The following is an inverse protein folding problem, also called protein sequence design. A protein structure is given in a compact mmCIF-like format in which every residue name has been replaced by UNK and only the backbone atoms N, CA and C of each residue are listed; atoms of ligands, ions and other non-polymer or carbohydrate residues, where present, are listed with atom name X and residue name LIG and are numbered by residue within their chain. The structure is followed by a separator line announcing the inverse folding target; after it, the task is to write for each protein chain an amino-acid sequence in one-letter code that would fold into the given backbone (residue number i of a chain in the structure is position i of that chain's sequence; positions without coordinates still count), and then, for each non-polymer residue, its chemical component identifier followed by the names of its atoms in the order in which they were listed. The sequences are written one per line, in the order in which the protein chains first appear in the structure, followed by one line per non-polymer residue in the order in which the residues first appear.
data_IF_188396121454
#
_entry.id   IF_188396121454
#
_cell.length_a   1.000
_cell.length_b   1.000
_cell.length_c   1.000
_cell.angle_alpha   90.00
_cell.angle_beta   90.00
_cell.angle_gamma   90.00
#
_symmetry.space_group_name_H-M   'P 1'
#
loop_
_entity.id
_entity.type
_entity.pdbx_description
1 polymer ?
#
# COMPACT_ATOMS: atom_id res chain seq x y z
N UNK A 1 28.08 -7.55 -63.14
CA UNK A 1 27.17 -8.06 -62.33
C UNK A 1 26.55 -7.62 -61.23
N UNK A 2 27.34 -7.36 -60.36
CA UNK A 2 27.49 -6.91 -59.08
C UNK A 2 26.70 -5.54 -58.63
N UNK A 3 26.54 -4.61 -59.38
CA UNK A 3 25.77 -3.04 -59.36
C UNK A 3 24.54 -3.11 -60.07
N UNK A 4 24.32 -4.08 -60.79
CA UNK A 4 22.31 -4.62 -60.52
C UNK A 4 21.66 -5.02 -59.38
N UNK A 5 22.65 -6.13 -58.40
CA UNK A 5 22.34 -6.81 -57.20
C UNK A 5 22.24 -5.67 -55.87
N UNK A 6 23.49 -4.66 -56.18
CA UNK A 6 23.30 -3.68 -54.82
C UNK A 6 21.81 -2.59 -55.32
N UNK A 7 21.32 -2.37 -56.67
CA UNK A 7 20.46 -1.73 -56.86
C UNK A 7 19.05 -2.43 -56.40
N UNK A 8 18.95 -3.55 -56.62
CA UNK A 8 17.76 -4.26 -56.10
C UNK A 8 17.76 -4.01 -55.11
N UNK A 9 18.73 -4.85 -54.43
CA UNK A 9 18.61 -4.71 -52.93
C UNK A 9 18.40 -3.35 -52.19
N UNK A 10 18.57 -2.25 -52.41
CA UNK A 10 18.07 -0.90 -52.01
C UNK A 10 16.90 -1.22 -52.61
N UNK A 11 16.47 -1.24 -53.41
CA UNK A 11 14.69 -1.01 -54.36
C UNK A 11 14.18 -2.37 -53.19
N UNK A 12 14.10 -3.07 -52.63
CA UNK A 12 13.60 -4.57 -52.13
C UNK A 12 13.39 -3.39 -50.46
N UNK A 13 14.73 -3.17 -50.53
CA UNK A 13 14.79 -2.58 -49.03
C UNK A 13 13.79 -1.30 -48.93
N UNK A 14 13.87 -0.33 -49.29
CA UNK A 14 12.91 0.79 -49.67
C UNK A 14 11.15 0.17 -49.72
N UNK A 15 11.15 -0.24 -50.52
CA UNK A 15 10.07 -1.77 -50.65
C UNK A 15 9.18 -1.79 -49.11
N UNK A 16 10.28 -2.74 -48.66
CA UNK A 16 10.09 -2.85 -46.88
C UNK A 16 9.65 -2.44 -46.11
N UNK A 17 10.45 -0.90 -46.00
CA UNK A 17 10.37 0.24 -44.92
C UNK A 17 9.04 0.77 -45.92
N UNK A 18 8.74 1.05 -46.78
CA UNK A 18 7.40 1.63 -46.72
C UNK A 18 5.85 0.90 -46.63
N UNK A 19 6.20 -0.67 -47.06
CA UNK A 19 5.20 -1.38 -46.40
C UNK A 19 5.08 -1.57 -44.81
N UNK A 20 6.55 -1.40 -43.95
CA UNK A 20 6.80 -1.49 -42.48
C UNK A 20 5.97 -0.24 -42.43
N UNK A 21 5.91 0.97 -42.66
CA UNK A 21 5.30 2.09 -42.44
C UNK A 21 3.78 2.59 -42.57
N UNK A 22 3.17 1.92 -44.04
CA UNK A 22 1.81 1.50 -43.91
C UNK A 22 1.16 0.22 -43.34
N UNK A 23 2.24 -0.60 -42.69
CA UNK A 23 1.47 -1.46 -41.77
C UNK A 23 0.86 -0.89 -40.32
N UNK A 24 1.96 -0.07 -40.38
CA UNK A 24 1.98 0.97 -39.00
C UNK A 24 0.83 1.66 -39.17
N UNK A 25 0.20 2.51 -40.16
CA UNK A 25 -0.43 3.60 -40.26
C UNK A 25 -1.93 2.73 -40.31
N UNK A 26 -2.12 1.37 -40.52
CA UNK A 26 -3.09 0.75 -40.65
C UNK A 26 -3.45 0.36 -39.45
N UNK A 27 -2.49 -0.17 -38.48
CA UNK A 27 -2.92 -0.80 -37.26
C UNK A 27 -3.10 0.28 -36.74
N UNK A 28 -2.69 1.79 -36.46
CA UNK A 28 -3.18 3.07 -35.94
C UNK A 28 -4.09 3.50 -36.23
N UNK A 29 -4.91 2.90 -37.64
CA UNK A 29 -5.75 3.69 -38.22
C UNK A 29 -7.38 2.48 -37.15
N UNK A 30 -6.97 1.52 -36.78
CA UNK A 30 -8.18 0.30 -36.10
C UNK A 30 -8.11 0.96 -35.22
N UNK A 31 -7.52 1.64 -33.96
CA UNK A 31 -7.79 2.31 -33.27
C UNK A 31 -8.23 3.65 -32.94
N UNK A 32 -8.87 4.16 -33.96
CA UNK A 32 -9.68 5.70 -34.00
C UNK A 32 -10.86 5.62 -34.46
N UNK A 33 -11.63 4.39 -34.65
CA UNK A 33 -13.36 4.68 -35.33
C UNK A 33 -13.95 3.92 -33.81
N UNK A 34 -14.38 4.72 -32.93
CA UNK A 34 -15.59 4.52 -32.35
C UNK A 34 -16.13 6.12 -31.78
N UNK A 35 -17.18 6.64 -32.60
CA UNK A 35 -17.56 7.87 -32.58
C UNK A 35 -18.32 8.27 -31.46
N UNK A 36 -17.82 9.53 -30.77
CA UNK A 36 -18.40 10.77 -29.44
C UNK A 36 -19.92 9.96 -29.53
N UNK A 37 -20.48 9.46 -28.92
CA UNK A 37 -22.45 9.77 -28.36
C UNK A 37 -22.40 9.78 -26.56
N UNK A 38 -22.69 11.22 -26.23
CA UNK A 38 -23.51 11.34 -25.02
C UNK A 38 -22.66 11.67 -24.09
N UNK A 39 -22.62 12.97 -23.14
CA UNK A 39 -22.33 13.11 -21.79
C UNK A 39 -23.78 12.24 -21.09
N UNK A 40 -23.01 11.01 -20.41
CA UNK A 40 -23.80 10.35 -19.30
C UNK A 40 -22.31 10.71 -18.40
N UNK A 41 -23.16 11.40 -17.39
CA UNK A 41 -22.41 11.48 -15.47
C UNK A 41 -22.73 10.06 -15.51
N UNK A 42 -21.79 9.12 -15.60
CA UNK A 42 -21.29 7.74 -15.27
C UNK A 42 -20.80 8.08 -13.32
N UNK A 43 -21.78 7.97 -12.75
CA UNK A 43 -22.01 7.58 -11.60
C UNK A 43 -21.36 5.90 -11.51
N UNK A 44 -19.99 5.90 -10.97
CA UNK A 44 -19.53 4.61 -10.90
C UNK A 44 -20.53 4.02 -9.61
N UNK A 45 -21.85 3.58 -9.63
CA UNK A 45 -22.36 2.97 -8.42
C UNK A 45 -21.23 2.51 -7.56
N UNK A 46 -20.31 3.18 -6.74
CA UNK A 46 -19.96 2.45 -5.76
C UNK A 46 -21.04 1.78 -5.08
N UNK A 47 -20.67 -0.06 -4.52
CA UNK A 47 -21.49 -0.76 -3.92
C UNK A 47 -20.50 -0.61 -2.84
N UNK A 48 -21.62 0.42 -1.83
CA UNK A 48 -21.77 0.23 -0.43
C UNK A 48 -22.18 -0.83 -0.14
N UNK A 49 -21.47 -1.81 0.32
CA UNK A 49 -22.27 -3.05 1.12
C UNK A 49 -23.19 -2.74 2.00
N UNK A 50 -23.88 -3.40 1.91
CA UNK A 50 -25.28 -2.58 2.19
C UNK A 50 -25.26 -3.12 4.24
N UNK A 51 -25.02 -2.10 5.19
CA UNK A 51 -24.80 -2.80 6.47
C UNK A 51 -25.72 -3.49 7.31
N UNK A 52 -27.15 -3.89 6.38
CA UNK A 52 -27.79 -4.97 6.74
C UNK A 52 -27.47 -6.18 6.53
N UNK A 53 -26.63 -6.15 5.39
CA UNK A 53 -26.03 -7.76 4.97
C UNK A 53 -25.19 -8.10 5.43
N UNK A 54 -24.33 -7.69 6.19
CA UNK A 54 -23.13 -7.80 6.92
C UNK A 54 -23.14 -8.61 8.13
N UNK A 55 -24.60 -7.99 8.73
CA UNK A 55 -24.77 -8.71 10.29
C UNK A 55 -25.57 -10.08 10.28
N UNK A 56 -26.50 -10.28 9.19
CA UNK A 56 -26.98 -11.82 8.99
C UNK A 56 -25.97 -12.55 8.48
N UNK A 57 -25.17 -11.94 7.99
CA UNK A 57 -23.70 -13.22 7.58
C UNK A 57 -22.55 -13.55 8.43
N UNK A 58 -22.42 -12.39 9.09
CA UNK A 58 -21.38 -12.58 10.95
C UNK A 58 -22.54 -13.66 11.98
N UNK A 59 -23.53 -13.80 11.95
CA UNK A 59 -24.36 -14.57 12.84
C UNK A 59 -24.32 -15.78 12.69
N UNK A 60 -23.84 -16.16 11.15
CA UNK A 60 -23.82 -17.50 10.65
C UNK A 60 -22.35 -18.37 11.04
N UNK A 61 -21.41 -17.79 11.18
CA UNK A 61 -20.58 -17.27 11.44
C UNK A 61 -20.04 -18.44 12.54
N UNK A 62 -20.90 -18.15 14.04
CA UNK A 62 -20.36 -18.43 15.20
C UNK A 62 -20.77 -19.76 15.78
N UNK A 63 -21.89 -20.33 15.01
CA UNK A 63 -22.15 -22.01 15.10
C UNK A 63 -21.10 -22.78 15.39
N UNK A 64 -20.16 -22.95 15.80
CA UNK A 64 -18.85 -24.37 15.67
C UNK A 64 -18.12 -24.58 17.16
N UNK A 65 -18.66 -23.90 18.02
CA UNK A 65 -17.77 -24.21 19.71
C UNK A 65 -18.06 -25.50 19.82
N UNK A 66 -17.09 -26.61 19.60
CA UNK A 66 -17.14 -27.77 20.52
C UNK A 66 -16.70 -27.40 22.48
N UNK A 67 -17.09 -27.80 23.27
CA UNK A 67 -16.75 -27.28 24.33
C UNK A 67 -15.89 -28.66 25.20
N UNK A 68 -14.65 -28.36 25.55
CA UNK A 68 -14.47 -29.52 26.61
C UNK A 68 -13.38 -28.45 27.63
N UNK A 69 -14.16 -28.76 28.53
CA UNK A 69 -13.54 -28.59 30.20
C UNK A 69 -11.81 -28.66 30.39
N UNK A 70 -11.26 -27.98 30.97
CA UNK A 70 -9.62 -27.90 31.52
C UNK A 70 -9.48 -28.46 33.10
N UNK A 71 -8.48 -29.24 32.92
CA UNK A 71 -7.84 -29.95 34.56
C UNK A 71 -6.64 -28.85 33.79
N UNK A 72 -5.94 -28.67 35.28
CA UNK A 72 -5.09 -27.64 35.44
C UNK A 72 -3.91 -28.96 35.62
N UNK A 73 -2.66 -28.41 34.77
CA UNK A 73 -1.34 -28.54 35.80
C UNK A 73 -0.01 -27.44 35.90
N UNK A 74 0.20 -26.21 36.86
CA UNK A 74 0.90 -25.14 36.51
C UNK A 74 2.42 -25.46 36.73
N UNK A 75 3.70 -25.57 35.73
CA UNK A 75 4.98 -25.03 36.32
C UNK A 75 5.64 -23.67 36.20
N UNK A 76 6.28 -23.37 37.12
CA UNK A 76 6.73 -21.87 37.74
C UNK A 76 7.41 -21.52 36.55
N UNK A 77 7.38 -20.09 36.69
CA UNK A 77 8.23 -18.92 35.73
C UNK A 77 9.58 -18.77 36.58
N UNK A 78 10.50 -19.32 35.43
CA UNK A 78 11.76 -18.85 36.14
C UNK A 78 12.26 -17.69 35.29
N UNK A 79 12.31 -16.17 35.41
CA UNK A 79 12.90 -15.11 35.91
C UNK A 79 14.03 -14.86 35.30
N UNK A 80 14.56 -14.94 33.72
CA UNK A 80 15.75 -14.91 33.17
C UNK A 80 15.32 -12.67 32.65
N UNK A 81 16.27 -12.26 33.00
CA UNK A 81 16.29 -11.26 32.87
C UNK A 81 17.25 -9.87 31.82
N UNK A 82 16.92 -9.54 31.32
CA UNK A 82 17.05 -8.87 30.22
C UNK A 82 18.09 -8.59 29.50
N UNK A 83 18.60 -9.70 29.07
CA UNK A 83 19.50 -10.09 28.23
C UNK A 83 19.38 -9.54 26.52
N UNK A 84 20.24 -8.41 26.01
CA UNK A 84 20.35 -7.72 25.02
C UNK A 84 21.07 -8.42 24.17
N UNK A 85 20.64 -9.08 23.51
CA UNK A 85 21.15 -9.89 22.37
C UNK A 85 21.67 -8.92 21.65
N UNK A 86 22.74 -8.23 20.70
CA UNK A 86 23.54 -7.74 20.33
C UNK A 86 23.63 -8.52 18.62
N UNK A 87 22.90 -8.12 17.74
CA UNK A 87 23.36 -8.08 16.32
C UNK A 87 23.69 -9.41 15.59
N UNK A 88 23.19 -10.42 15.04
CA UNK A 88 23.37 -11.19 13.88
C UNK A 88 22.26 -10.37 12.93
N UNK A 89 23.50 -9.70 11.75
CA UNK A 89 22.77 -8.97 10.90
C UNK A 89 22.01 -9.68 10.06
N UNK A 90 20.79 -9.86 9.53
CA UNK A 90 19.98 -11.24 9.46
C UNK A 90 19.01 -11.75 10.12
N UNK A 91 19.29 -11.45 11.33
CA UNK A 91 18.12 -12.47 12.42
C UNK A 91 16.89 -12.43 11.96
N UNK A 92 16.10 -12.79 11.82
CA UNK A 92 14.52 -13.30 11.28
C UNK A 92 13.83 -12.86 12.98
N UNK A 93 13.29 -11.56 13.52
CA UNK A 93 12.80 -11.25 14.62
C UNK A 93 11.51 -12.57 14.44
N UNK A 94 11.76 -12.80 15.81
CA UNK A 94 10.33 -13.64 16.36
C UNK A 94 9.33 -12.82 16.34
N UNK A 95 7.87 -13.64 16.40
CA UNK A 95 6.65 -13.52 16.37
C UNK A 95 6.42 -12.20 17.62
N UNK A 96 6.82 -12.52 19.00
CA UNK A 96 6.89 -12.13 19.87
C UNK A 96 8.12 -10.72 20.17
N UNK A 97 9.26 -10.70 19.17
CA UNK A 97 10.21 -9.84 19.27
C UNK A 97 9.12 -8.60 18.37
N UNK A 98 8.13 -8.56 17.22
CA UNK A 98 7.46 -7.35 16.71
C UNK A 98 6.87 -6.44 17.55
N UNK A 99 6.39 -5.81 17.21
CA UNK A 99 6.22 -4.38 18.05
C UNK A 99 4.29 -4.84 18.03
N UNK A 100 3.48 -5.15 18.81
CA UNK A 100 2.39 -5.21 19.00
C UNK A 100 1.71 -4.30 19.39
N UNK A 101 0.49 -3.73 18.85
CA UNK A 101 -0.80 -3.18 18.87
C UNK A 101 -1.73 -3.48 19.59
N UNK A 102 -2.31 -3.75 21.06
CA UNK A 102 -3.26 -4.54 21.51
C UNK A 102 -4.47 -3.96 20.72
N UNK A 103 -4.77 -2.58 19.87
CA UNK A 103 -5.90 -2.71 19.58
C UNK A 103 -5.62 -1.45 18.76
N UNK A 104 -6.87 -1.46 17.36
CA UNK A 104 -6.54 0.01 16.56
C UNK A 104 -6.61 1.03 17.10
N UNK A 105 -6.27 1.85 16.46
CA UNK A 105 -5.79 3.43 17.14
C UNK A 105 -6.73 3.90 16.52
N UNK A 106 -7.87 4.12 16.97
CA UNK A 106 -9.15 4.85 16.11
C UNK A 106 -8.91 6.39 16.84
N UNK A 107 -8.69 6.56 17.65
CA UNK A 107 -8.78 7.89 18.47
C UNK A 107 -7.24 8.64 17.94
N UNK A 108 -7.33 10.03 17.50
CA UNK A 108 -6.44 10.82 16.38
C UNK A 108 -5.13 11.27 17.50
N UNK A 109 -5.54 11.17 19.11
CA UNK A 109 -4.67 11.30 20.15
C UNK A 109 -3.76 9.94 20.09
N UNK A 110 -3.88 8.96 20.24
CA UNK A 110 -3.39 7.48 20.27
C UNK A 110 -2.84 7.54 19.04
N UNK A 111 -3.56 7.87 17.91
CA UNK A 111 -2.50 7.48 16.35
C UNK A 111 -1.01 8.43 16.55
N UNK A 112 -1.19 9.77 16.99
CA UNK A 112 -0.04 10.80 17.16
C UNK A 112 0.94 10.22 18.12
N UNK A 113 0.18 9.33 18.98
CA UNK A 113 1.34 9.24 20.00
C UNK A 113 1.93 7.81 19.41
N UNK A 114 1.91 6.97 18.75
CA UNK A 114 1.79 6.09 18.38
C UNK A 114 2.74 5.86 17.08
N UNK A 115 2.68 7.11 16.38
CA UNK A 115 3.45 7.53 14.90
C UNK A 115 4.55 8.21 15.71
N UNK A 116 4.77 9.03 16.74
CA UNK A 116 5.81 9.88 17.61
C UNK A 116 6.68 8.85 18.10
N UNK A 117 6.16 7.83 18.72
CA UNK A 117 7.08 6.83 19.22
C UNK A 117 7.78 5.64 17.95
N UNK A 118 6.79 5.83 17.01
CA UNK A 118 7.88 4.96 15.72
C UNK A 118 8.49 5.50 14.87
N UNK A 119 9.33 6.70 15.15
CA UNK A 119 10.36 7.10 14.65
C UNK A 119 11.12 6.34 14.26
N UNK A 120 11.67 5.00 14.89
CA UNK A 120 12.73 4.21 14.07
C UNK A 120 12.17 3.67 13.15
N UNK A 121 10.98 3.28 13.27
CA UNK A 121 10.44 2.49 12.25
C UNK A 121 9.61 3.05 11.18
N UNK A 122 10.02 4.48 10.66
CA UNK A 122 10.10 5.29 9.38
C UNK A 122 10.54 4.39 8.37
N UNK A 123 9.63 4.22 7.25
CA UNK A 123 9.71 3.75 5.72
C UNK A 123 10.85 4.52 5.45
N UNK A 124 12.03 3.50 4.70
CA UNK A 124 13.25 4.16 3.97
C UNK A 124 13.12 3.23 2.50
N UNK A 125 13.71 5.01 1.79
CA UNK A 125 13.95 4.85 0.62
C UNK A 125 15.04 3.86 0.22
N UNK A 126 14.66 3.24 -0.82
CA UNK A 126 15.79 2.00 -1.38
C UNK A 126 16.99 2.68 -2.58
N UNK A 127 18.03 2.20 -1.65
CA UNK A 127 19.10 3.34 -2.60
C UNK A 127 18.85 2.94 -4.11
N UNK A 128 19.58 4.06 -5.51
CA UNK A 128 19.32 3.16 -6.81
C UNK A 128 20.14 2.22 -7.00
N UNK A 129 19.57 1.58 -8.40
CA UNK A 129 20.33 0.50 -8.90
C UNK A 129 19.85 -0.94 -8.00
N UNK A 130 18.97 -0.30 -7.29
CA UNK A 130 18.31 -1.92 -5.92
C UNK A 130 16.96 -2.46 -7.06
N UNK A 131 16.62 -4.03 -7.03
CA UNK A 131 15.98 -4.73 -7.45
C UNK A 131 14.46 -3.98 -6.80
N UNK A 132 13.45 -4.26 -7.62
CA UNK A 132 12.31 -3.22 -6.80
C UNK A 132 11.29 -4.42 -6.74
N UNK A 133 11.40 -5.58 -7.26
CA UNK A 133 10.80 -6.69 -7.08
C UNK A 133 12.09 -7.97 -6.91
N UNK A 134 12.74 -7.73 -5.72
CA UNK A 134 13.81 -9.04 -5.22
C UNK A 134 12.54 -10.08 -5.44
N UNK A 135 13.57 -11.39 -6.00
CA UNK A 135 13.36 -12.68 -5.48
C UNK A 135 12.69 -13.25 -4.41
N UNK A 136 12.09 -13.56 -4.10
CA UNK A 136 11.30 -14.25 -2.86
C UNK A 136 12.67 -15.26 -2.77
N UNK A 137 12.95 -15.20 -1.34
CA UNK A 137 13.63 -16.28 -0.65
C UNK A 137 12.97 -17.25 0.00
N UNK A 138 13.34 -18.30 -0.83
CA UNK A 138 12.85 -20.01 -0.44
C UNK A 138 13.74 -20.55 0.59
N UNK A 139 13.22 -20.58 1.89
CA UNK A 139 14.03 -20.69 3.01
C UNK A 139 13.43 -22.20 3.60
N UNK A 140 14.62 -23.47 3.21
CA UNK A 140 13.86 -24.67 3.41
C UNK A 140 12.87 -24.59 4.44
N UNK A 141 11.83 -25.70 4.66
CA UNK A 141 10.53 -26.09 5.24
C UNK A 141 11.44 -26.48 6.56
N UNK A 142 10.83 -25.56 7.98
CA UNK A 142 10.81 -25.93 9.30
C UNK A 142 12.11 -25.44 10.09
N UNK A 143 12.04 -23.94 9.27
CA UNK A 143 12.64 -22.94 9.88
C UNK A 143 12.72 -21.91 10.03
N UNK A 144 12.45 -20.60 10.86
CA UNK A 144 12.18 -19.41 10.85
C UNK A 144 12.99 -18.48 9.83
N UNK A 145 12.41 -17.63 9.02
CA UNK A 145 13.16 -17.02 7.71
C UNK A 145 12.43 -15.70 7.39
N UNK A 146 13.43 -14.93 6.66
CA UNK A 146 13.10 -13.87 5.67
C UNK A 146 12.54 -14.21 4.67
N UNK A 147 11.43 -13.93 3.98
CA UNK A 147 10.83 -13.94 2.58
C UNK A 147 11.63 -13.24 1.98
N UNK A 148 11.31 -12.34 2.18
CA UNK A 148 11.96 -10.64 1.78
C UNK A 148 11.52 -9.59 1.41
N UNK A 149 11.72 -8.75 0.45
CA UNK A 149 10.83 -7.45 0.53
C UNK A 149 9.91 -8.05 -0.34
N UNK A 150 8.33 -7.62 -0.88
CA UNK A 150 7.37 -7.32 -1.74
C UNK A 150 6.88 -6.30 -2.20
N UNK A 151 6.34 -6.42 -3.02
CA UNK A 151 5.94 -4.94 -3.32
C UNK A 151 4.16 -5.11 -2.99
N UNK A 152 4.04 -3.95 -2.47
CA UNK A 152 2.31 -4.58 -2.18
C UNK A 152 1.50 -3.08 -2.72
N UNK A 153 2.03 -1.90 -3.18
CA UNK A 153 1.03 -1.18 -3.36
C UNK A 153 1.80 0.04 -4.34
N UNK A 154 1.35 0.62 -5.17
CA UNK A 154 2.11 1.49 -5.88
C UNK A 154 1.41 3.27 -5.43
N UNK A 155 2.13 4.39 -5.15
CA UNK A 155 1.92 5.47 -5.43
C UNK A 155 2.19 5.99 -6.10
N UNK A 156 1.33 6.99 -6.81
CA UNK A 156 1.39 7.55 -8.22
C UNK A 156 1.32 9.26 -7.65
N UNK A 157 2.26 10.53 -8.19
CA UNK A 157 1.89 11.90 -7.88
C UNK A 157 1.56 12.45 -9.06
N UNK A 158 0.84 13.74 -8.78
CA UNK A 158 -0.10 14.54 -9.61
C UNK A 158 -0.20 15.57 -8.99
N UNK A 159 0.02 16.50 -10.01
CA UNK A 159 -0.04 18.28 -9.84
C UNK A 159 -1.86 18.44 -9.82
N UNK A 160 -1.67 19.10 -8.47
CA UNK A 160 -3.15 19.46 -8.30
C UNK A 160 -3.49 20.85 -9.65
N UNK A 161 -4.71 20.43 -10.32
CA UNK A 161 -4.98 21.19 -11.10
C UNK A 161 -5.22 22.46 -10.99
N UNK A 162 -5.49 23.08 -9.48
CA UNK A 162 -5.18 24.39 -8.91
C UNK A 162 -3.87 25.12 -8.85
N UNK A 163 -2.73 24.43 -8.46
CA UNK A 163 -1.19 24.92 -8.55
C UNK A 163 -0.69 24.39 -9.88
N UNK A 164 -1.21 23.71 -10.74
CA UNK A 164 -1.06 23.81 -12.26
C UNK A 164 -1.00 25.26 -12.70
N UNK A 165 -1.62 25.98 -12.55
CA UNK A 165 -1.81 27.18 -13.57
C UNK A 165 -1.11 28.01 -12.66
N UNK A 166 -0.43 28.05 -11.42
CA UNK A 166 0.60 28.68 -10.63
C UNK A 166 2.05 28.87 -11.25
N UNK A 167 2.17 27.79 -11.73
CA UNK A 167 3.39 26.95 -12.34
C UNK A 167 3.59 27.93 -13.49
N UNK A 168 5.02 28.28 -13.61
CA UNK A 168 5.40 28.83 -14.70
C UNK A 168 5.45 27.32 -16.30
N UNK A 169 4.79 27.62 -17.79
CA UNK A 169 4.59 26.60 -18.48
C UNK A 169 5.59 25.16 -18.65
N UNK A 170 6.59 25.98 -18.39
CA UNK A 170 8.10 24.75 -19.00
C UNK A 170 7.96 24.17 -17.59
N UNK A 171 8.71 24.62 -16.35
CA UNK A 171 8.36 23.73 -14.81
C UNK A 171 7.23 23.03 -14.95
N UNK A 172 5.92 23.08 -15.10
CA UNK A 172 4.88 22.22 -15.10
C UNK A 172 4.82 21.54 -16.18
N UNK A 173 5.49 21.92 -17.35
CA UNK A 173 5.41 20.49 -17.91
C UNK A 173 6.45 19.34 -17.79
N UNK A 174 8.09 20.16 -17.50
CA UNK A 174 8.78 18.51 -16.66
C UNK A 174 8.12 18.11 -14.83
N UNK A 175 7.59 18.80 -14.47
CA UNK A 175 6.91 18.19 -13.27
C UNK A 175 5.86 17.21 -13.81
N UNK A 176 5.01 17.71 -14.33
CA UNK A 176 3.98 16.67 -15.24
C UNK A 176 4.56 15.43 -15.96
N UNK A 177 5.59 15.31 -16.49
CA UNK A 177 6.38 14.43 -17.41
C UNK A 177 7.34 13.72 -16.49
N UNK A 178 7.86 14.02 -15.39
CA UNK A 178 8.67 13.89 -13.96
C UNK A 178 7.67 12.88 -13.59
N UNK A 179 6.53 13.04 -12.69
CA UNK A 179 5.49 12.92 -12.09
C UNK A 179 4.84 11.32 -12.65
N UNK A 180 4.71 11.58 -14.23
CA UNK A 180 3.70 10.55 -14.90
C UNK A 180 5.16 9.72 -15.70
N UNK A 181 6.09 9.92 -15.17
CA UNK A 181 7.14 8.63 -15.79
C UNK A 181 7.91 7.86 -14.29
N UNK A 182 7.52 8.39 -13.20
CA UNK A 182 7.47 7.20 -12.31
C UNK A 182 6.79 7.18 -10.93
N UNK A 183 7.09 6.64 -10.47
CA UNK A 183 6.05 6.23 -9.46
C UNK A 183 6.87 5.25 -8.01
N UNK A 184 6.17 4.97 -6.67
CA UNK A 184 6.58 4.83 -5.83
C UNK A 184 5.84 3.59 -5.48
N UNK A 185 6.85 2.18 -5.16
CA UNK A 185 6.21 1.13 -5.04
C UNK A 185 6.44 0.97 -3.07
N UNK A 186 5.52 0.53 -2.15
CA UNK A 186 5.77 0.63 -1.02
C UNK A 186 5.73 -1.11 -0.48
N UNK A 187 6.92 -1.42 0.57
CA UNK A 187 7.71 -2.80 0.03
C UNK A 187 7.60 -2.86 1.48
N UNK A 188 6.86 -3.95 2.37
CA UNK A 188 7.04 -4.59 3.47
C UNK A 188 8.15 -5.33 3.31
N UNK A 189 8.82 -6.02 4.47
CA UNK A 189 9.61 -7.09 4.66
C UNK A 189 8.70 -7.96 5.10
N UNK A 190 8.74 -9.28 4.46
CA UNK A 190 7.64 -10.36 4.87
C UNK A 190 8.77 -11.49 6.11
N UNK A 191 8.29 -12.12 6.97
CA UNK A 191 9.20 -13.33 7.72
C UNK A 191 8.32 -14.14 6.98
N UNK A 192 8.85 -15.70 8.02
CA UNK A 192 7.88 -16.72 8.20
C UNK A 192 8.61 -17.27 9.35
N UNK A 193 7.44 -17.93 10.28
CA UNK A 193 8.08 -18.49 11.43
C UNK A 193 8.75 -20.40 10.92
N UNK A 194 8.99 -21.00 11.95
CA UNK A 194 9.17 -22.81 11.55
C UNK A 194 8.09 -23.35 10.70
N UNK A 195 7.21 -23.27 11.28
CA UNK A 195 5.97 -23.76 10.68
C UNK A 195 5.53 -23.27 9.32
N UNK A 196 6.23 -22.33 8.64
CA UNK A 196 5.73 -22.04 7.08
C UNK A 196 4.60 -20.74 7.55
N UNK A 197 4.21 -19.94 8.55
CA UNK A 197 2.97 -19.23 8.10
C UNK A 197 3.93 -18.10 8.21
N UNK A 198 3.55 -17.34 6.82
CA UNK A 198 4.33 -15.73 7.00
C UNK A 198 3.88 -14.40 7.72
N UNK A 199 4.35 -14.02 8.18
CA UNK A 199 4.07 -12.98 8.80
C UNK A 199 4.56 -11.29 9.03
N UNK A 200 4.24 -10.49 9.20
CA UNK A 200 4.66 -8.68 8.59
C UNK A 200 5.70 -8.65 9.82
N UNK A 201 6.75 -8.11 9.68
CA UNK A 201 7.57 -7.36 11.04
C UNK A 201 7.47 -5.86 10.54
N UNK A 202 8.12 -4.66 11.37
CA UNK A 202 7.65 -3.61 11.18
C UNK A 202 8.76 -2.68 9.98
N UNK A 203 9.46 -3.79 9.43
CA UNK A 203 10.06 -3.26 8.23
C UNK A 203 9.71 -2.76 6.96
N UNK A 204 9.90 -1.54 6.83
CA UNK A 204 9.08 -1.29 5.30
C UNK A 204 9.64 -0.29 4.53
N UNK A 205 10.08 -0.51 3.32
CA UNK A 205 11.07 -0.04 2.41
C UNK A 205 10.34 0.69 1.50
N UNK A 206 10.70 1.67 0.55
CA UNK A 206 10.18 2.17 -0.79
C UNK A 206 10.83 2.30 -1.81
N UNK A 207 10.55 1.53 -3.57
CA UNK A 207 10.96 1.33 -3.79
C UNK A 207 10.54 3.18 -5.59
N UNK A 208 11.34 3.84 -5.68
CA UNK A 208 11.20 4.79 -6.17
C UNK A 208 11.67 4.11 -8.01
N UNK A 209 10.94 4.24 -9.02
CA UNK A 209 11.10 3.30 -10.03
C UNK A 209 10.32 4.47 -11.01
N UNK A 210 10.94 4.41 -12.47
CA UNK A 210 10.50 4.56 -13.70
C UNK A 210 9.42 3.19 -14.25
N UNK A 211 8.10 3.93 -14.76
CA UNK A 211 6.83 3.16 -14.95
C UNK A 211 7.71 2.56 -16.62
N UNK A 212 8.47 2.72 -17.33
CA UNK A 212 8.64 2.13 -18.42
C UNK A 212 9.85 1.15 -18.08
N UNK A 213 10.60 0.45 -17.12
CA UNK A 213 11.96 0.37 -16.77
C UNK A 213 11.50 -0.07 -14.98
N UNK A 214 10.40 -0.73 -14.95
CA UNK A 214 10.15 -1.24 -13.49
C UNK A 214 10.96 -2.31 -12.60
N UNK A 215 11.93 -2.17 -13.08
CA UNK A 215 12.95 -3.75 -12.24
C UNK A 215 13.93 -3.02 -11.73
N UNK A 216 14.07 -1.98 -11.73
CA UNK A 216 15.09 -0.75 -10.68
C UNK A 216 15.09 0.28 -10.41
N UNK A 217 15.37 0.36 -9.22
CA UNK A 217 15.07 1.84 -8.39
C UNK A 217 15.92 2.77 -9.10
N UNK A 218 15.42 3.88 -9.29
CA UNK A 218 15.75 5.15 -9.61
C UNK A 218 16.06 6.19 -8.74
N UNK A 219 17.11 7.57 -9.13
CA UNK A 219 17.65 8.12 -7.63
C UNK A 219 15.96 9.18 -8.02
N UNK A 220 15.82 9.48 -6.18
CA UNK A 220 14.11 10.41 -6.44
C UNK A 220 14.70 11.19 -5.61
N UNK A 221 13.81 12.72 -5.93
CA UNK A 221 14.01 13.60 -5.70
C UNK A 221 13.92 13.53 -3.88
N UNK A 222 14.88 15.04 -3.42
CA UNK A 222 14.70 14.65 -1.83
C UNK A 222 13.72 14.80 -1.23
N UNK A 223 12.96 15.49 -1.72
CA UNK A 223 11.35 15.89 -1.04
C UNK A 223 10.95 14.73 -1.27
N UNK A 224 10.84 14.23 -1.93
CA UNK A 224 9.85 12.40 -1.88
C UNK A 224 10.53 11.66 -1.43
N UNK A 225 12.08 11.51 -1.23
CA UNK A 225 12.72 10.90 0.75
C UNK A 225 12.14 11.19 1.65
N UNK A 226 11.92 12.20 1.86
CA UNK A 226 11.23 13.24 3.01
C UNK A 226 9.99 12.89 2.86
N UNK A 227 9.47 13.03 2.31
CA UNK A 227 7.84 12.31 2.07
C UNK A 227 7.73 10.63 2.44
N UNK A 228 8.92 9.72 2.00
CA UNK A 228 8.79 8.58 2.30
C UNK A 228 9.25 8.32 3.65
N UNK A 229 9.69 8.92 4.46
CA UNK A 229 9.82 8.56 5.82
C UNK A 229 9.08 9.47 7.06
N UNK A 230 8.22 10.17 6.25
CA UNK A 230 6.68 10.02 7.23
C UNK A 230 5.57 9.00 6.78
N UNK A 231 5.81 8.18 6.11
CA UNK A 231 5.40 6.46 6.62
C UNK A 231 6.10 6.20 7.32
N UNK A 232 5.37 5.50 8.30
CA UNK A 232 5.59 4.58 9.27
C UNK A 232 5.11 3.75 10.06
N UNK A 233 5.50 2.42 9.97
CA UNK A 233 5.01 1.29 10.48
C UNK A 233 4.46 1.38 12.36
N UNK A 234 3.48 1.54 12.58
CA UNK A 234 2.93 1.96 13.96
C UNK A 234 3.21 0.52 14.90
N UNK A 235 3.35 -1.03 14.38
CA UNK A 235 3.21 -2.25 14.97
C UNK A 235 2.55 -2.99 14.36
N UNK A 236 2.25 -4.18 14.43
CA UNK A 236 1.67 -5.21 13.73
C UNK A 236 0.54 -5.66 14.92
N UNK A 237 -0.93 -5.33 14.34
CA UNK A 237 -1.96 -5.52 15.10
C UNK A 237 -2.09 -6.78 15.48
N UNK A 238 -2.36 -6.74 17.12
CA UNK A 238 -2.54 -8.41 17.50
C UNK A 238 -4.29 -8.69 17.69
N UNK A 239 -5.12 -9.99 17.35
CA UNK A 239 -6.07 -10.55 17.22
C UNK A 239 -6.45 -10.56 18.51
N UNK A 240 -7.20 -9.53 19.08
CA UNK A 240 -7.95 -9.61 20.63
C UNK A 240 -7.61 -9.82 21.46
N UNK A 241 -8.52 -10.95 22.62
CA UNK A 241 -8.17 -11.44 23.64
C UNK A 241 -7.23 -12.84 23.32
N UNK A 242 -6.54 -12.63 21.89
CA UNK A 242 -5.48 -14.10 21.40
C UNK A 242 -4.35 -13.30 22.00
N UNK A 243 -4.08 -12.09 22.34
CA UNK A 243 -3.27 -11.54 22.55
C UNK A 243 -3.09 -12.54 24.56
N UNK A 244 -3.47 -12.87 24.97
CA UNK A 244 -3.61 -14.02 26.13
C UNK A 244 -3.56 -15.66 26.12
N UNK A 245 -3.74 -16.17 25.09
CA UNK A 245 -3.85 -17.19 24.37
C UNK A 245 -2.52 -17.73 23.65
N UNK A 246 -1.43 -18.41 23.77
CA UNK A 246 -0.47 -18.90 23.09
C UNK A 246 -0.43 -18.85 21.78
N UNK A 247 -1.55 -19.00 20.92
CA UNK A 247 -1.78 -19.41 19.59
C UNK A 247 -0.98 -18.39 18.54
N UNK A 248 0.32 -18.93 18.72
CA UNK A 248 0.78 -17.72 17.33
C UNK A 248 0.45 -17.87 16.44
N UNK A 249 -0.34 -18.28 15.60
CA UNK A 249 -1.14 -18.69 14.47
C UNK A 249 -1.74 -17.07 13.80
N UNK A 250 -1.95 -16.36 15.14
CA UNK A 250 -2.61 -15.27 14.47
C UNK A 250 -2.35 -14.30 14.49
N UNK A 251 -1.01 -14.08 15.29
CA UNK A 251 0.24 -12.89 15.51
C UNK A 251 0.96 -12.45 14.66
N UNK A 252 0.75 -11.31 14.01
CA UNK A 252 1.64 -11.07 12.89
C UNK A 252 0.86 -10.50 11.58
N UNK A 253 -0.08 -10.98 11.49
CA UNK A 253 -0.73 -11.02 9.81
C UNK A 253 -1.62 -9.67 9.42
N UNK A 254 -1.53 -8.39 10.30
CA UNK A 254 -1.64 -7.31 9.75
C UNK A 254 -1.02 -6.45 10.59
N UNK A 255 -0.38 -5.27 9.40
CA UNK A 255 0.65 -4.27 9.72
C UNK A 255 -0.28 -3.31 9.97
N UNK A 256 -0.24 -2.23 11.08
CA UNK A 256 -0.46 -0.88 10.57
C UNK A 256 0.64 0.24 10.82
N UNK A 257 0.36 0.38 9.73
CA UNK A 257 1.35 2.12 9.01
C UNK A 257 0.12 3.28 9.32
N UNK A 258 0.87 4.34 9.37
CA UNK A 258 0.60 6.02 9.37
C UNK A 258 1.74 6.58 8.35
N UNK A 259 0.36 7.66 8.06
CA UNK A 259 1.23 8.61 7.30
C UNK A 259 0.72 9.93 7.15
N UNK A 260 1.34 10.77 7.66
CA UNK A 260 0.91 12.46 7.68
C UNK A 260 0.80 13.26 6.69
N UNK A 261 0.14 13.89 6.39
CA UNK A 261 0.00 15.02 5.34
C UNK A 261 -0.71 16.19 6.08
N UNK A 262 -0.68 17.01 4.71
CA UNK A 262 -1.12 18.58 5.26
C UNK A 262 -2.68 18.74 4.02
N UNK A 263 -3.67 18.92 5.01
CA UNK A 263 -4.86 18.65 4.36
C UNK A 263 -5.14 20.25 4.19
N UNK A 264 -5.14 20.85 2.68
CA UNK A 264 -5.00 21.92 2.20
C UNK A 264 -7.14 22.14 2.25
N UNK A 265 -7.51 22.93 3.50
CA UNK A 265 -8.99 23.03 3.30
C UNK A 265 -9.17 24.14 1.96
N UNK A 266 -9.97 23.60 1.08
CA UNK A 266 -10.01 24.44 -0.15
C UNK A 266 -10.28 26.10 -0.59
N UNK A 267 -10.49 26.75 0.98
CA UNK A 267 -11.09 27.87 1.31
C UNK A 267 -10.41 29.07 1.74
N UNK A 268 -8.77 29.03 2.51
CA UNK A 268 -7.98 30.26 2.83
C UNK A 268 -7.17 30.70 1.92
N UNK A 269 -6.94 31.61 1.52
CA UNK A 269 -6.03 32.93 1.28
C UNK A 269 -5.53 33.71 2.46
N UNK A 270 -5.92 32.41 3.65
CA UNK A 270 -5.48 33.29 5.28
C UNK A 270 -4.38 32.59 4.97
N UNK A 271 -3.17 34.09 5.34
CA UNK A 271 -1.68 33.90 5.38
C UNK A 271 -1.77 33.97 6.94
N UNK A 272 -1.66 32.52 7.51
CA UNK A 272 -1.87 32.54 9.19
C UNK A 272 -2.29 31.48 9.90
N UNK A 273 -3.08 30.49 9.10
CA UNK A 273 -3.38 29.70 9.57
C UNK A 273 -2.37 28.30 9.54
N UNK A 274 -1.97 27.31 10.68
CA UNK A 274 -0.67 26.18 10.31
C UNK A 274 -1.71 25.43 9.09
N UNK A 275 -1.40 24.93 8.35
CA UNK A 275 -2.03 24.14 7.83
C UNK A 275 -2.63 22.77 8.70
N UNK A 276 -3.96 22.05 8.43
CA UNK A 276 -4.53 20.91 9.30
C UNK A 276 -3.53 19.78 9.04
N UNK A 277 -3.09 18.97 9.83
CA UNK A 277 -2.23 17.99 9.15
C UNK A 277 -3.30 16.79 9.75
N UNK A 278 -3.82 15.91 8.98
CA UNK A 278 -3.76 14.99 8.76
C UNK A 278 -2.77 13.39 9.07
N UNK A 279 -3.37 12.47 9.86
CA UNK A 279 -2.81 11.49 9.82
C UNK A 279 -3.70 10.22 9.71
N UNK A 280 -3.29 9.19 8.35
CA UNK A 280 -4.48 8.16 8.10
C UNK A 280 -3.34 6.95 8.28
N UNK A 281 -4.13 5.62 8.24
CA UNK A 281 -3.63 4.52 8.53
C UNK A 281 -3.56 4.21 7.22
N UNK A 282 -2.64 2.96 6.88
CA UNK A 282 -2.71 1.68 6.27
C UNK A 282 -2.77 0.87 6.73
N UNK A 283 -3.47 -0.62 6.53
CA UNK A 283 -2.96 -1.81 6.92
C UNK A 283 -2.59 -2.73 5.76
N UNK A 284 -1.77 -3.56 6.01
CA UNK A 284 -1.08 -4.83 5.00
C UNK A 284 -1.62 -5.68 5.55
N UNK A 285 -2.52 -6.54 4.85
CA UNK A 285 -2.52 -7.49 5.83
C UNK A 285 -2.81 -8.99 4.96
N UNK A 286 -2.29 -9.77 5.46
CA UNK A 286 -2.19 -11.17 5.22
C UNK A 286 -3.46 -11.89 5.58
N UNK A 287 -4.36 -12.81 4.45
CA UNK A 287 -5.53 -13.28 4.78
C UNK A 287 -5.24 -15.08 5.49
N UNK A 288 -6.33 -15.97 5.79
CA UNK A 288 -5.59 -16.98 6.43
C UNK A 288 -5.27 -17.78 5.39
N UNK A 289 -5.76 -17.60 4.09
CA UNK A 289 -5.22 -18.67 2.91
C UNK A 289 -3.69 -18.50 2.71
N UNK A 290 -3.38 -17.18 2.74
CA UNK A 290 -1.52 -16.95 2.30
C UNK A 290 -0.69 -17.67 2.53
N UNK A 291 0.19 -18.02 1.68
CA UNK A 291 0.97 -19.19 2.26
C UNK A 291 2.27 -18.63 1.60
N UNK A 292 3.52 -19.32 2.04
CA UNK A 292 4.37 -18.84 1.49
C UNK A 292 5.17 -19.27 -0.19
N UNK A 293 3.92 -19.54 -1.27
CA UNK A 293 3.46 -20.10 -2.67
C UNK A 293 2.72 -19.63 -3.07
N UNK A 294 1.98 -18.37 -2.29
CA UNK A 294 1.26 -17.91 -2.78
C UNK A 294 0.80 -16.67 -1.70
N UNK A 295 1.51 -15.73 -1.65
CA UNK A 295 1.65 -14.61 -0.37
C UNK A 295 0.56 -13.27 -1.17
N UNK A 296 -0.56 -13.88 -1.03
CA UNK A 296 -1.82 -12.80 -1.09
C UNK A 296 -1.87 -11.81 -0.45
N UNK A 297 -1.47 -10.29 -0.42
CA UNK A 297 -1.53 -8.78 0.64
C UNK A 297 -2.42 -8.61 -0.05
N UNK A 298 -3.28 -8.30 0.97
CA UNK A 298 -4.71 -7.26 1.10
C UNK A 298 -4.04 -5.70 1.57
N UNK A 299 -5.06 -4.74 1.01
CA UNK A 299 -4.12 -3.61 1.30
C UNK A 299 -5.74 -2.46 1.55
N UNK A 300 -5.51 -1.70 3.24
CA UNK A 300 -6.75 -1.01 3.62
C UNK A 300 -6.08 0.28 4.19
N UNK A 301 -6.63 0.72 3.79
CA UNK A 301 -6.26 2.98 3.60
C UNK A 301 -7.44 3.28 4.60
N UNK A 302 -7.33 4.16 5.44
CA UNK A 302 -8.40 4.77 5.66
C UNK A 302 -7.94 6.69 5.34
N UNK A 303 -9.52 6.95 4.98
CA UNK A 303 -9.81 8.42 4.95
C UNK A 303 -10.63 9.40 5.41
N UNK A 304 -10.90 10.59 5.26
CA UNK A 304 -11.24 11.45 5.90
C UNK A 304 -11.30 11.83 7.20
N UNK A 305 -10.38 11.62 7.84
CA UNK A 305 -9.63 12.12 9.26
C UNK A 305 -10.37 10.35 10.15
N UNK A 306 -10.10 9.37 9.31
CA UNK A 306 -10.28 7.86 9.44
C UNK A 306 -11.63 7.51 9.68
N UNK A 307 -12.69 8.08 9.40
CA UNK A 307 -13.76 7.90 9.23
C UNK A 307 -13.90 6.67 8.35
N UNK A 308 -13.17 6.40 7.53
CA UNK A 308 -14.03 5.67 6.18
C UNK A 308 -12.61 4.55 5.71
N UNK A 309 -12.76 3.28 5.73
CA UNK A 309 -11.81 2.20 5.12
C UNK A 309 -12.53 1.79 3.76
N UNK A 310 -11.14 2.34 2.98
CA UNK A 310 -10.76 1.68 1.53
C UNK A 310 -10.56 0.32 1.44
N UNK A 311 -10.23 -1.02 0.72
CA UNK A 311 -9.84 -2.00 0.49
C UNK A 311 -9.40 -1.32 -0.74
N UNK A 312 -7.54 -1.41 -1.05
CA UNK A 312 -7.39 -0.83 -2.32
C UNK A 312 -7.23 -2.53 -3.34
N UNK A 313 -7.46 -1.94 -4.08
CA UNK A 313 -7.43 -2.86 -5.67
C UNK A 313 -6.06 -2.78 -6.08
N UNK A 314 -5.26 -3.78 -5.55
CA UNK A 314 -3.85 -4.40 -6.04
C UNK A 314 -3.37 -4.43 -7.38
N UNK A 315 -4.18 -5.76 -8.01
CA UNK A 315 -3.88 -6.45 -9.22
C UNK A 315 -2.86 -7.27 -8.84
N UNK A 316 -3.03 -7.28 -10.10
CA UNK A 316 -1.73 -9.06 -10.45
C UNK A 316 -0.80 -8.22 -10.72
N UNK A 317 -0.74 -7.31 -11.79
CA UNK A 317 0.57 -6.71 -12.51
C UNK A 317 0.83 -5.25 -11.44
N UNK A 318 1.18 -5.07 -10.11
CA UNK A 318 1.05 -3.88 -9.57
C UNK A 318 2.22 -3.21 -9.78
N UNK A 319 2.92 -3.48 -10.64
CA UNK A 319 4.20 -2.48 -10.84
C UNK A 319 4.07 -1.72 -12.45
N UNK A 320 3.43 -3.07 -12.98
CA UNK A 320 3.03 -2.27 -14.63
C UNK A 320 1.38 -1.97 -14.90
N UNK A 321 1.15 -1.92 -13.87
CA UNK A 321 -1.08 -1.66 -13.63
C UNK A 321 -0.86 0.02 -14.42
N UNK A 322 -1.42 0.48 -15.55
CA UNK A 322 -1.84 1.70 -15.99
C UNK A 322 -1.56 2.84 -15.17
N UNK A 323 -2.84 2.66 -13.92
CA UNK A 323 -2.76 3.51 -12.82
C UNK A 323 -1.95 3.29 -11.64
N UNK A 324 -1.90 4.20 -10.93
CA UNK A 324 -0.88 3.38 -9.62
C UNK A 324 -2.51 3.11 -8.57
N UNK A 325 -2.55 2.22 -7.62
CA UNK A 325 -3.26 1.73 -5.94
C UNK A 325 -3.38 3.61 -5.33
N UNK A 326 -2.41 3.80 -5.36
CA UNK A 326 -2.75 5.45 -4.58
C UNK A 326 -2.15 6.54 -5.25
N UNK A 327 -3.42 8.14 -5.87
CA UNK A 327 -2.46 9.25 -6.52
C UNK A 327 -2.82 10.22 -5.59
N UNK A 328 -1.94 10.55 -5.13
CA UNK A 328 -1.56 11.70 -4.42
C UNK A 328 -1.33 13.13 -5.20
N UNK A 329 -2.43 14.33 -5.13
CA UNK A 329 -2.40 15.55 -5.93
C UNK A 329 -1.37 16.25 -5.07
N UNK A 330 -0.04 16.90 -5.16
CA UNK A 330 0.51 17.81 -4.86
C UNK A 330 0.27 19.38 -5.51
N UNK A 331 0.64 20.05 -4.78
CA UNK A 331 1.26 21.35 -5.00
C UNK A 331 2.20 21.59 -3.90
N UNK A 332 3.23 22.62 -4.45
CA UNK A 332 4.00 23.80 -3.89
C UNK A 332 4.32 24.94 -3.48
N UNK A 333 4.42 24.93 -2.29
CA UNK A 333 3.75 26.34 -1.66
C UNK A 333 5.30 27.44 -2.13
N UNK A 334 6.43 26.38 -2.23
CA UNK A 334 7.93 27.75 -2.46
C UNK A 334 8.32 26.90 -3.78
N UNK A 335 9.24 28.09 -4.26
CA UNK A 335 9.97 27.92 -5.47
C UNK A 335 11.42 28.56 -4.89
N UNK A 336 12.35 27.79 -5.44
CA UNK A 336 13.96 27.70 -5.26
C UNK A 336 14.85 28.22 -6.74
N UNK A 337 16.14 28.23 -6.49
CA UNK A 337 16.86 28.83 -7.74
C UNK A 337 16.39 30.08 -8.39
N UNK A 338 16.01 31.22 -7.83
CA UNK A 338 15.36 32.20 -8.67
C UNK A 338 13.74 31.74 -9.08
N UNK A 339 13.06 30.96 -8.34
CA UNK A 339 11.54 30.57 -9.10
C UNK A 339 11.77 29.95 -10.08
N UNK A 340 12.78 29.01 -10.05
CA UNK A 340 12.54 28.32 -11.66
C UNK A 340 12.27 26.98 -10.89
N UNK A 341 12.85 26.40 -9.79
CA UNK A 341 12.57 25.07 -9.53
C UNK A 341 11.51 24.77 -7.96
N UNK A 342 10.53 24.22 -8.50
CA UNK A 342 9.31 23.98 -6.94
C UNK A 342 10.02 23.17 -5.75
N UNK A 343 9.83 23.54 -4.46
CA UNK A 343 10.47 22.96 -3.49
C UNK A 343 8.46 22.92 -2.32
N UNK A 344 9.35 22.08 -1.60
CA UNK A 344 8.10 21.88 -0.20
C UNK A 344 6.37 21.47 -0.81
N UNK A 345 6.83 20.48 -1.61
CA UNK A 345 5.50 19.79 -1.97
C UNK A 345 4.80 19.44 -0.98
N UNK A 346 3.45 19.65 -1.41
CA UNK A 346 2.45 19.83 0.19
C UNK A 346 1.20 18.88 -0.69
N UNK A 347 0.59 17.28 0.02
CA UNK A 347 -0.43 16.36 -0.75
C UNK A 347 -1.81 17.19 0.09
N UNK A 348 -1.95 17.76 -1.40
CA UNK A 348 -3.40 18.52 -1.31
C UNK A 348 -4.85 17.39 -1.25
N UNK A 349 -4.86 16.46 -1.62
CA UNK A 349 -5.55 15.46 -2.32
C UNK A 349 -5.33 14.05 -1.96
N UNK A 350 -5.76 12.78 -1.69
CA UNK A 350 -5.36 11.61 -2.35
C UNK A 350 -6.69 10.48 -3.25
N UNK A 351 -6.83 10.16 -3.91
CA UNK A 351 -7.30 9.12 -4.55
C UNK A 351 -6.61 7.81 -4.69
N UNK A 352 -7.81 7.21 -4.70
CA UNK A 352 -7.64 5.41 -4.51
C UNK A 352 -8.48 4.62 -5.16
N UNK A 353 -7.94 3.65 -5.81
CA UNK A 353 -8.33 2.45 -6.71
C UNK A 353 -9.04 1.86 -5.49
N UNK A 354 -10.07 1.61 -5.53
CA UNK A 354 -10.93 0.83 -4.22
C UNK A 354 -11.73 -0.07 -5.14
N UNK A 355 -11.73 -1.20 -4.34
CA UNK A 355 -12.68 -2.54 -4.39
C UNK A 355 -13.63 -1.84 -3.72
N UNK A 356 -13.77 -1.55 -2.67
CA UNK A 356 -14.77 -1.97 -1.57
C UNK A 356 -14.73 -0.39 -0.78
N UNK A 357 -15.50 -0.08 0.10
CA UNK A 357 -15.70 0.81 1.54
C UNK A 357 -16.68 0.21 2.03
N UNK A 358 -15.85 0.48 3.88
CA UNK A 358 -16.66 0.21 4.82
C UNK A 358 -16.69 1.03 5.57
N UNK A 359 -17.40 1.87 6.72
CA UNK A 359 -17.11 2.42 7.96
C UNK A 359 -16.65 2.21 8.68
N UNK A 360 -15.30 2.82 9.25
CA UNK A 360 -14.90 2.80 10.63
C UNK A 360 -15.65 2.70 11.87
N UNK A 361 -16.65 3.18 12.04
CA UNK A 361 -17.80 2.70 13.28
C UNK A 361 -17.92 1.34 13.01
N UNK A 362 -18.71 0.94 11.88
CA UNK A 362 -18.46 -0.60 11.72
C UNK A 362 -18.15 -1.34 12.23
N UNK A 363 -16.80 -0.98 11.90
CA UNK A 363 -15.24 -1.79 11.96
C UNK A 363 -15.32 -1.75 13.88
N UNK A 364 -15.16 -0.57 13.96
CA UNK A 364 -15.05 -0.61 15.35
C UNK A 364 -16.70 -1.38 16.57
N UNK A 365 -17.83 -1.04 15.87
CA UNK A 365 -18.86 -1.59 16.48
C UNK A 365 -18.32 -3.48 16.57
N UNK A 366 -17.57 -3.86 15.58
CA UNK A 366 -17.49 -5.27 15.07
C UNK A 366 -16.59 -5.77 16.17
N UNK A 367 -15.92 -4.89 16.04
CA UNK A 367 -14.57 -4.78 17.60
C UNK A 367 -14.46 -5.04 19.14
N UNK A 368 -15.60 -4.20 18.99
CA UNK A 368 -16.64 -3.72 20.25
C UNK A 368 -17.25 -5.17 20.70
N UNK A 369 -17.25 -5.67 22.05
CA UNK A 369 -17.89 -6.80 22.87
C UNK A 369 -19.20 -6.79 22.80
N UNK A 370 -20.12 -7.53 21.80
CA UNK A 370 -21.15 -7.86 21.79
C UNK A 370 -22.08 -8.38 23.43
N UNK A 371 -22.71 -8.16 23.92
CA UNK A 371 -24.09 -8.85 24.87
C UNK A 371 -23.85 -9.99 24.99
N UNK A 372 -23.65 -11.00 23.48
CA UNK A 372 -22.95 -11.97 23.52
C UNK A 372 -21.67 -12.66 23.89
N UNK A 373 -20.86 -11.51 24.08
CA UNK A 373 -18.99 -11.90 24.61
C UNK A 373 -18.73 -12.21 23.00
N UNK A 374 -19.33 -12.45 22.10
CA UNK A 374 -18.29 -12.43 20.84
C UNK A 374 -17.55 -11.13 20.14
N UNK A 375 -16.25 -11.52 20.45
CA UNK A 375 -15.33 -10.08 19.93
C UNK A 375 -14.86 -10.43 18.89
N UNK A 376 -14.75 -9.51 17.27
CA UNK A 376 -14.28 -9.98 16.13
C UNK A 376 -12.78 -9.69 16.32
N UNK A 377 -11.82 -10.11 15.95
CA UNK A 377 -10.62 -9.08 15.59
C UNK A 377 -10.68 -8.25 14.41
N UNK A 378 -9.69 -7.32 14.54
CA UNK A 378 -9.52 -6.23 13.08
C UNK A 378 -8.85 -7.60 12.04
N UNK A 379 -8.23 -8.15 12.01
CA UNK A 379 -8.00 -9.49 11.09
C UNK A 379 -8.83 -10.00 10.70
N UNK A 380 -10.07 -10.69 11.56
CA UNK A 380 -11.19 -11.60 10.94
C UNK A 380 -12.35 -10.24 10.56
N UNK A 381 -12.46 -9.17 10.59
CA UNK A 381 -12.89 -7.80 10.43
C UNK A 381 -12.24 -7.75 8.55
N UNK A 382 -11.00 -7.46 8.71
CA UNK A 382 -10.54 -7.56 7.16
C UNK A 382 -10.53 -8.60 6.24
N UNK A 383 -10.65 -10.05 6.86
CA UNK A 383 -10.45 -11.31 6.01
C UNK A 383 -12.29 -11.29 5.38
N UNK A 384 -13.04 -11.08 6.09
CA UNK A 384 -14.49 -10.79 5.85
C UNK A 384 -14.75 -9.74 5.27
N UNK A 385 -14.33 -8.67 5.08
CA UNK A 385 -14.48 -7.47 4.12
C UNK A 385 -13.46 -8.25 2.65
N UNK A 386 -12.59 -8.82 3.19
CA UNK A 386 -11.77 -8.98 1.79
C UNK A 386 -12.56 -10.04 0.59
N UNK A 387 -13.16 -11.39 1.22
CA UNK A 387 -14.23 -12.35 1.08
C UNK A 387 -15.76 -11.31 0.23
N UNK A 388 -16.42 -10.38 1.10
CA UNK A 388 -17.70 -9.77 0.50
C UNK A 388 -16.86 -9.03 -0.58
N UNK A 389 -15.79 -7.76 -0.96
CA UNK A 389 -15.42 -6.79 -1.68
C UNK A 389 -14.97 -8.06 -3.21
N UNK A 390 -14.63 -8.98 -3.08
CA UNK A 390 -13.90 -10.24 -4.43
C UNK A 390 -15.34 -10.28 -5.00
N UNK A 391 -16.26 -10.61 -4.24
CA UNK A 391 -18.25 -11.44 -5.26
C UNK A 391 -18.47 -10.45 -5.88
N UNK A 392 -18.22 -9.80 -6.97
CA UNK A 392 -18.65 -8.76 -7.62
C UNK A 392 -18.00 -9.16 -9.15
#
# INVERSE_FOLDING_TARGET
MEQNLLKVGTFLLGLALVGMLGYRYLKNAEFQFSPAASNTTTNVELTAVDDGELGDSFAKAGAGGTSVSPDVETPEVEDEGPMLRVGVIGATPARDEVTLLREVPYAERLVKQLYNESRGRACRMLVPGATVEPPISRVPARRAGTLGRTSVLTIGLELDPRARAKLPAVTRGQVEQYFNKHRLAIQPVIYHDDEGRPYFGTDCQAAFFDIAEPTVTVPAEPMIESAVARFRALGVVANGDIAKSSDAFFLGRTLAMAFVFERSDLSTESSGTSAKKSTELLFLHLPEQATLSDLQIEAYITSDDRTTLHRLDIGDDRLGAPAPTISADIRFDKMVLLGMYPSSPVVTDMRYRTMGVLSMATIQQLCEPSEDGDIMSLSEVLDQFGKLAGRS
#
